data_IF_718600599933
#
_entry.id   IF_718600599933
#
_cell.length_a   1.000
_cell.length_b   1.000
_cell.length_c   1.000
_cell.angle_alpha   90.00
_cell.angle_beta   90.00
_cell.angle_gamma   90.00
#
_symmetry.space_group_name_H-M   'P 1'
#
loop_
_entity.id
_entity.type
_entity.pdbx_description
1 polymer ?
#
# COMPACT_ATOMS: atom_id res chain seq x y z
N UNK A 1 -8.93 -12.22 -13.27
CA UNK A 1 -9.58 -11.01 -13.55
C UNK A 1 -8.45 -10.88 -14.84
N UNK A 2 -9.05 -10.47 -15.97
CA UNK A 2 -8.37 -9.87 -17.25
C UNK A 2 -8.20 -8.40 -16.90
N UNK A 3 -6.82 -7.96 -16.71
CA UNK A 3 -7.13 -6.60 -16.53
C UNK A 3 -6.65 -5.69 -18.10
N UNK A 4 -6.64 -4.76 -18.74
CA UNK A 4 -6.57 -4.42 -19.69
C UNK A 4 -5.57 -3.94 -20.03
N UNK A 5 -4.44 -3.48 -19.24
CA UNK A 5 -3.08 -2.88 -19.09
C UNK A 5 -1.77 -4.12 -18.94
N UNK A 6 -0.52 -3.92 -19.15
CA UNK A 6 0.19 -4.24 -18.70
C UNK A 6 0.70 -4.27 -17.44
N UNK A 7 1.33 -5.03 -16.49
CA UNK A 7 1.41 -4.67 -14.96
C UNK A 7 2.72 -4.58 -15.31
N UNK A 8 3.11 -3.21 -14.33
CA UNK A 8 4.14 -2.96 -14.34
C UNK A 8 4.96 -3.37 -12.55
N UNK A 9 6.23 -4.34 -13.11
CA UNK A 9 6.56 -5.04 -12.11
C UNK A 9 7.83 -4.46 -11.09
N UNK A 10 8.15 -3.07 -11.49
CA UNK A 10 8.91 -2.01 -10.71
C UNK A 10 7.80 -1.02 -10.74
N UNK A 11 6.87 -0.79 -10.59
CA UNK A 11 5.73 0.04 -9.60
C UNK A 11 5.94 0.37 -8.40
N UNK A 12 6.17 1.65 -7.97
CA UNK A 12 6.09 1.97 -6.74
C UNK A 12 4.90 1.48 -5.54
N UNK A 13 4.72 0.37 -5.11
CA UNK A 13 4.16 -0.11 -3.71
C UNK A 13 3.05 0.59 -3.51
N UNK A 14 3.54 1.94 -2.54
CA UNK A 14 2.77 2.74 -1.87
C UNK A 14 1.85 3.82 -2.74
N UNK A 15 2.35 4.15 -3.79
CA UNK A 15 2.19 5.16 -4.79
C UNK A 15 0.87 4.37 -5.73
N UNK A 16 0.94 3.01 -5.97
CA UNK A 16 0.36 1.96 -6.60
C UNK A 16 -0.98 2.18 -5.56
N UNK A 17 -0.39 1.82 -4.50
CA UNK A 17 -1.83 1.87 -3.44
C UNK A 17 -2.83 2.52 -3.17
N UNK A 18 -2.01 3.90 -3.10
CA UNK A 18 -2.94 4.98 -3.04
C UNK A 18 -3.79 5.94 -4.05
N UNK A 19 -3.14 5.02 -5.67
CA UNK A 19 -3.69 5.56 -6.63
C UNK A 19 -5.06 4.16 -6.63
N UNK A 20 -4.69 3.20 -6.49
CA UNK A 20 -5.97 1.94 -6.09
C UNK A 20 -7.01 2.90 -5.28
N UNK A 21 -6.86 3.69 -4.10
CA UNK A 21 -7.45 4.04 -3.41
C UNK A 21 -8.51 5.24 -3.82
N UNK A 22 -7.93 5.75 -4.45
CA UNK A 22 -8.93 7.24 -5.09
C UNK A 22 -9.56 6.74 -6.40
N UNK A 23 -9.08 5.33 -7.63
CA UNK A 23 -10.04 4.34 -8.09
C UNK A 23 -11.22 3.85 -7.37
N UNK A 24 -11.08 3.42 -6.51
CA UNK A 24 -11.57 2.67 -5.53
C UNK A 24 -12.93 3.86 -4.91
N UNK A 25 -12.47 5.16 -4.23
CA UNK A 25 -13.18 5.54 -3.38
C UNK A 25 -13.91 7.01 -3.92
N UNK A 26 -13.34 7.53 -4.94
CA UNK A 26 -13.63 8.87 -5.90
C UNK A 26 -14.10 8.93 -6.97
N UNK A 27 -13.78 7.40 -7.55
CA UNK A 27 -14.72 7.11 -9.09
C UNK A 27 -15.73 5.87 -8.64
N UNK A 28 -15.97 5.61 -7.42
CA UNK A 28 -16.49 4.53 -7.40
C UNK A 28 -16.47 3.12 -7.64
N UNK A 29 -15.27 3.02 -8.34
CA UNK A 29 -14.66 1.46 -8.59
C UNK A 29 -14.66 0.44 -7.44
N UNK A 30 -15.79 0.05 -7.06
CA UNK A 30 -15.41 -1.04 -6.16
C UNK A 30 -14.89 -2.59 -6.35
N UNK A 31 -14.78 -2.27 -7.51
CA UNK A 31 -14.10 -3.75 -7.79
C UNK A 31 -12.55 -3.21 -7.35
N UNK A 32 -12.31 -2.25 -7.78
CA UNK A 32 -10.43 -1.88 -7.68
C UNK A 32 -10.55 -1.60 -6.30
N UNK A 33 -11.27 -1.11 -5.68
CA UNK A 33 -11.52 -1.23 -3.73
C UNK A 33 -11.05 -2.61 -3.29
N UNK A 34 -12.19 -3.29 -3.64
CA UNK A 34 -12.25 -5.02 -3.19
C UNK A 34 -10.65 -5.65 -3.50
N UNK A 35 -10.42 -5.43 -4.41
CA UNK A 35 -8.87 -6.13 -4.62
C UNK A 35 -7.52 -5.29 -4.01
N UNK A 36 -7.79 -4.06 -3.89
CA UNK A 36 -7.13 -3.24 -3.05
C UNK A 36 -7.04 -3.57 -1.22
N UNK A 37 -8.43 -3.75 -0.67
CA UNK A 37 -8.62 -4.07 0.33
C UNK A 37 -7.98 -6.15 0.62
N UNK A 38 -8.05 -6.43 -0.11
CA UNK A 38 -7.75 -8.04 -0.34
C UNK A 38 -5.77 -7.88 0.23
N UNK A 39 -5.43 -7.38 -1.19
CA UNK A 39 -3.80 -6.57 -0.91
C UNK A 39 -3.27 -6.31 0.04
N UNK A 40 -4.14 -5.36 0.77
CA UNK A 40 -3.63 -4.95 2.15
C UNK A 40 -3.55 -6.23 3.08
N UNK A 41 -4.94 -6.65 2.92
CA UNK A 41 -5.22 -7.91 4.02
C UNK A 41 -3.88 -8.86 4.14
N UNK A 42 -3.37 -9.23 2.92
CA UNK A 42 -2.37 -10.36 2.67
C UNK A 42 -1.35 -9.61 2.95
N UNK A 43 -0.59 -8.36 2.00
CA UNK A 43 0.38 -7.85 1.94
C UNK A 43 1.00 -6.69 2.97
N UNK A 44 0.14 -6.12 3.95
CA UNK A 44 0.61 -4.91 4.62
C UNK A 44 1.99 -5.01 5.47
N UNK A 45 2.12 -6.53 5.83
CA UNK A 45 3.63 -6.84 6.35
C UNK A 45 4.80 -6.02 5.90
N UNK A 46 4.71 -5.88 4.31
CA UNK A 46 5.38 -5.49 3.42
C UNK A 46 5.24 -4.14 2.48
N UNK A 47 4.73 -3.67 3.53
CA UNK A 47 3.87 -1.48 2.79
C UNK A 47 5.11 -1.29 4.05
N UNK A 48 5.93 0.06 2.96
CA UNK A 48 6.34 0.79 3.76
C UNK A 48 5.88 1.70 4.47
N UNK A 49 5.03 2.16 5.71
CA UNK A 49 4.16 2.38 6.49
C UNK A 49 4.39 4.06 6.26
N UNK A 50 5.59 4.35 6.53
CA UNK A 50 5.98 5.90 6.50
C UNK A 50 5.32 6.48 4.95
N UNK A 51 6.27 5.75 4.05
CA UNK A 51 6.25 6.17 2.60
C UNK A 51 4.39 5.98 2.57
N UNK A 52 3.79 4.97 2.90
CA UNK A 52 2.62 5.34 2.25
C UNK A 52 1.50 6.46 3.56
N UNK A 53 2.19 6.74 4.66
CA UNK A 53 1.35 8.22 5.28
C UNK A 53 1.80 9.09 4.38
N UNK A 54 2.97 9.70 3.99
CA UNK A 54 3.19 10.49 3.37
C UNK A 54 2.02 10.97 2.09
N UNK A 55 2.26 9.28 1.18
CA UNK A 55 1.20 9.52 0.07
C UNK A 55 0.22 10.06 0.53
N UNK A 56 -0.93 9.21 1.21
CA UNK A 56 -1.81 9.67 1.71
C UNK A 56 -2.02 11.33 2.54
N UNK A 57 -0.85 11.93 3.22
CA UNK A 57 -1.28 12.85 3.64
C UNK A 57 -1.20 13.97 2.57
N UNK A 58 -0.36 13.65 1.69
CA UNK A 58 -0.35 14.81 0.42
C UNK A 58 -1.46 14.85 -0.75
N UNK A 59 -2.46 13.79 -0.30
CA UNK A 59 -3.67 13.64 -1.15
C UNK A 59 -4.49 14.68 -1.11
N UNK A 60 -5.64 14.73 -1.86
CA UNK A 60 -7.01 16.01 -2.00
C UNK A 60 -7.63 15.31 -1.23
N UNK A 61 -8.34 13.65 -1.32
CA UNK A 61 -9.86 13.50 -1.32
C UNK A 61 -9.98 13.14 0.06
N UNK A 62 -10.89 13.56 0.25
CA UNK A 62 -11.29 13.38 2.17
C UNK A 62 -11.65 11.78 2.26
N UNK A 63 -12.41 11.45 1.08
CA UNK A 63 -12.86 9.36 0.97
C UNK A 63 -11.51 9.02 1.15
N UNK A 64 -10.26 9.12 0.05
CA UNK A 64 -9.37 8.46 0.58
C UNK A 64 -8.77 8.42 1.91
N UNK A 65 -8.44 9.30 2.39
CA UNK A 65 -8.34 9.84 4.11
C UNK A 65 -8.96 8.95 4.56
N UNK A 66 -10.20 8.58 4.78
CA UNK A 66 -11.15 8.06 5.35
C UNK A 66 -11.24 6.59 5.23
N UNK A 67 -10.77 5.98 4.07
CA UNK A 67 -10.41 5.01 3.75
C UNK A 67 -9.04 4.04 4.44
N UNK A 68 -7.90 5.01 4.34
CA UNK A 68 -7.02 4.81 4.88
C UNK A 68 -6.60 4.66 6.56
N UNK A 69 -7.32 5.58 7.33
CA UNK A 69 -7.98 6.11 8.63
C UNK A 69 -8.50 4.82 8.87
N UNK A 70 -9.40 3.88 8.21
CA UNK A 70 -10.29 2.61 8.56
C UNK A 70 -9.39 1.35 8.12
N UNK A 71 -8.51 1.35 7.00
CA UNK A 71 -7.45 0.55 7.30
C UNK A 71 -6.56 0.25 8.23
N UNK A 72 -6.33 1.45 9.13
CA UNK A 72 -5.49 1.87 9.92
C UNK A 72 -6.25 1.13 11.33
N UNK A 73 -7.37 1.30 11.43
CA UNK A 73 -8.55 0.61 12.39
C UNK A 73 -8.20 -0.82 12.30
N UNK A 74 -8.64 -1.29 11.37
CA UNK A 74 -8.47 -2.60 11.27
C UNK A 74 -7.22 -3.23 11.25
N UNK A 75 -6.54 -2.58 10.84
CA UNK A 75 -4.69 -3.45 11.40
C UNK A 75 -4.59 -2.51 12.61
N UNK A 76 -5.24 -2.68 13.17
CA UNK A 76 -4.89 -1.70 14.45
C UNK A 76 -3.69 -2.46 15.44
N UNK A 77 -3.54 -3.70 15.19
CA UNK A 77 -2.47 -4.51 15.70
C UNK A 77 -0.77 -4.15 15.05
N UNK A 78 -1.11 -3.62 14.05
CA UNK A 78 0.17 -3.39 13.52
C UNK A 78 0.44 -1.28 13.45
N UNK A 79 1.06 -1.35 14.48
CA UNK A 79 1.31 0.10 15.02
C UNK A 79 2.17 1.32 13.91
N UNK A 80 2.44 0.46 12.86
CA UNK A 80 3.60 1.23 11.89
C UNK A 80 1.98 1.67 11.03
N UNK A 81 0.68 1.50 11.08
CA UNK A 81 -0.19 1.84 10.57
C UNK A 81 -0.94 3.65 10.99
N UNK A 82 -0.51 3.46 12.46
CA UNK A 82 -1.28 4.22 13.74
C UNK A 82 -1.52 5.52 12.99
N UNK A 83 -0.54 6.07 12.30
CA UNK A 83 -0.63 7.30 11.85
C UNK A 83 -1.30 8.00 10.96
N UNK A 84 -1.97 6.80 9.96
CA UNK A 84 -3.36 6.76 8.70
C UNK A 84 -3.84 7.23 9.92
N UNK A 85 -4.99 6.92 11.13
CA UNK A 85 -5.94 7.69 11.65
C UNK A 85 -6.05 8.76 12.13
N UNK A 86 -5.08 9.70 11.76
CA UNK A 86 -5.17 11.01 12.28
C UNK A 86 -5.50 11.76 10.86
N UNK A 87 -5.31 11.24 9.88
CA UNK A 87 -5.59 11.87 8.40
C UNK A 87 -7.30 12.10 7.98
N UNK A 88 -8.21 11.49 8.56
CA UNK A 88 -9.29 11.45 8.63
C UNK A 88 -9.81 11.37 10.45
N UNK A 89 -11.10 12.65 10.29
CA UNK A 89 -11.93 12.61 12.08
C UNK A 89 -13.31 13.37 11.89
N UNK A 90 -13.89 13.12 10.52
CA UNK A 90 -15.07 13.58 10.11
C UNK A 90 -15.80 12.26 10.49
N UNK A 91 -17.38 12.48 9.89
CA UNK A 91 -18.33 11.47 10.47
C UNK A 91 -18.10 10.28 9.35
N UNK A 92 -18.09 8.89 9.73
CA UNK A 92 -18.29 7.77 8.81
C UNK A 92 -18.64 8.23 7.55
N UNK A 93 -17.81 7.43 6.52
CA UNK A 93 -18.58 7.72 5.57
C UNK A 93 -19.04 6.63 4.78
N UNK A 94 -19.96 6.86 3.95
CA UNK A 94 -20.67 5.55 3.21
C UNK A 94 -19.54 5.35 1.95
N UNK A 95 -19.41 4.06 1.20
CA UNK A 95 -18.86 3.54 0.30
C UNK A 95 -19.44 3.24 -0.64
N UNK A 96 -21.03 3.62 -0.51
CA UNK A 96 -22.12 2.98 -1.17
C UNK A 96 -22.32 4.36 -1.91
N UNK A 97 -22.62 5.05 -3.24
CA UNK A 97 -23.30 6.47 -3.27
C UNK A 97 -24.83 6.27 -2.91
N UNK A 98 -25.54 5.01 -2.59
CA UNK A 98 -26.69 5.07 -2.03
C UNK A 98 -27.42 4.04 -1.49
N UNK A 99 -28.10 4.07 -0.21
CA UNK A 99 -28.79 2.62 0.28
C UNK A 99 -28.10 2.03 1.03
N UNK A 100 -26.35 2.89 1.71
CA UNK A 100 -25.73 1.93 2.72
C UNK A 100 -26.64 1.57 4.22
N UNK A 101 -27.86 2.85 4.40
CA UNK A 101 -28.27 2.20 5.40
C UNK A 101 -29.26 0.98 5.78
N UNK A 102 -29.93 0.63 4.19
CA UNK A 102 -30.49 -0.62 4.20
C UNK A 102 -29.61 -1.71 3.94
N UNK A 103 -28.67 -1.48 3.21
CA UNK A 103 -27.56 -2.58 3.19
C UNK A 103 -27.11 -3.15 4.26
N UNK A 104 -26.83 -2.46 5.26
CA UNK A 104 -26.16 -2.25 6.60
C UNK A 104 -27.09 -3.09 7.32
N UNK A 105 -28.67 -2.84 7.50
CA UNK A 105 -29.36 -3.03 8.13
C UNK A 105 -29.90 -4.84 7.58
N UNK A 106 -29.77 -5.35 6.51
CA UNK A 106 -29.89 -6.00 5.50
C UNK A 106 -28.57 -7.28 5.99
N UNK A 107 -27.76 -6.76 6.08
CA UNK A 107 -26.33 -7.16 5.89
C UNK A 107 -25.60 -7.66 6.82
N UNK A 108 -25.44 -6.67 7.41
CA UNK A 108 -24.55 -6.23 8.78
C UNK A 108 -23.41 -5.66 7.96
N UNK A 109 -22.24 -4.74 9.14
CA UNK A 109 -21.15 -4.78 8.21
C UNK A 109 -19.98 -4.93 8.26
N UNK A 110 -18.88 -4.84 7.08
CA UNK A 110 -17.87 -5.56 6.63
C UNK A 110 -17.09 -5.94 7.75
N UNK A 111 -16.77 -7.19 8.07
CA UNK A 111 -16.03 -6.90 9.37
C UNK A 111 -14.71 -6.36 9.76
N UNK A 112 -14.37 -6.21 8.17
CA UNK A 112 -13.09 -5.44 8.15
C UNK A 112 -12.86 -3.80 8.83
N UNK A 113 -14.60 -3.41 8.29
CA UNK A 113 -14.66 -1.71 8.60
C UNK A 113 -15.93 -2.09 9.78
N UNK A 114 -16.15 -2.79 10.89
CA UNK A 114 -17.07 -2.43 11.92
C UNK A 114 -16.39 -1.30 12.90
N UNK A 115 -17.48 -0.56 13.14
CA UNK A 115 -16.80 0.84 13.72
C UNK A 115 -15.63 1.60 13.09
N UNK A 116 -15.35 2.07 11.72
CA UNK A 116 -14.30 2.26 11.64
C UNK A 116 -14.67 3.65 11.40
N UNK A 117 -14.22 4.53 10.25
CA UNK A 117 -14.43 5.80 9.39
C UNK A 117 -15.07 5.88 8.50
N UNK A 118 -15.38 4.02 7.83
CA UNK A 118 -15.74 3.74 6.51
C UNK A 118 -17.05 3.01 6.83
N UNK A 119 -18.06 3.37 6.30
CA UNK A 119 -19.37 2.61 6.43
C UNK A 119 -19.24 1.35 5.20
N UNK A 120 -19.28 -0.22 5.02
CA UNK A 120 -19.00 -0.92 4.41
C UNK A 120 -19.85 -1.90 4.40
N UNK A 121 -21.23 -1.81 3.94
CA UNK A 121 -21.98 -3.42 3.92
C UNK A 121 -21.76 -4.15 3.65
N UNK A 122 -21.52 -5.43 4.71
CA UNK A 122 -20.99 -6.53 4.42
C UNK A 122 -21.34 -7.74 2.88
N UNK A 123 -20.21 -8.30 2.55
CA UNK A 123 -20.40 -8.41 0.93
C UNK A 123 -20.29 -7.45 -0.33
N UNK A 124 -20.13 -5.96 -0.04
CA UNK A 124 -19.85 -5.08 -1.17
C UNK A 124 -18.57 -5.39 -1.48
N UNK A 125 -17.89 -5.12 -0.33
CA UNK A 125 -15.84 -5.35 -0.88
C UNK A 125 -15.85 -7.04 -1.26
N UNK A 126 -15.66 -7.56 -2.12
CA UNK A 126 -15.61 -9.10 -2.42
C UNK A 126 -14.03 -9.49 -1.55
N UNK A 127 -13.75 -10.19 -0.80
CA UNK A 127 -12.79 -10.64 0.13
C UNK A 127 -12.41 -12.06 -0.15
N UNK A 128 -11.47 -11.97 -1.39
CA UNK A 128 -10.98 -13.52 -2.21
C UNK A 128 -9.79 -13.56 -2.21
N UNK A 129 -8.42 -13.54 -1.53
CA UNK A 129 -7.35 -13.73 -1.55
C UNK A 129 -6.79 -14.58 -2.95
N UNK A 130 -7.18 -14.77 -3.39
CA UNK A 130 -7.05 -15.95 -4.65
C UNK A 130 -7.15 -14.85 -5.91
N UNK A 131 -7.66 -13.86 -5.28
CA UNK A 131 -7.78 -12.47 -6.58
C UNK A 131 -6.49 -11.56 -6.54
N UNK A 132 -5.56 -12.10 -5.93
CA UNK A 132 -3.67 -11.45 -5.40
C UNK A 132 -3.14 -12.18 -5.43
N UNK A 133 -2.15 -11.82 -6.08
CA UNK A 133 -0.79 -12.65 -5.98
C UNK A 133 -0.47 -12.96 -4.77
N UNK A 134 -0.35 -14.35 -4.25
CA UNK A 134 0.58 -14.72 -2.99
C UNK A 134 2.11 -13.96 -3.01
N UNK A 135 2.57 -13.59 -1.53
CA UNK A 135 3.76 -13.43 -1.24
C UNK A 135 4.86 -13.86 -2.43
N UNK A 136 5.09 -15.44 -2.06
CA UNK A 136 5.55 -16.10 -2.88
C UNK A 136 5.80 -15.88 -4.30
N UNK A 137 4.74 -15.22 -4.91
CA UNK A 137 4.77 -15.17 -6.10
C UNK A 137 5.13 -13.61 -6.66
N UNK A 138 4.94 -12.55 -5.46
CA UNK A 138 5.39 -11.75 -5.68
C UNK A 138 6.57 -11.27 -5.51
N UNK A 139 7.40 -12.11 -4.71
CA UNK A 139 8.72 -12.07 -4.07
C UNK A 139 9.73 -12.22 -5.80
N UNK A 140 9.02 -13.20 -6.30
CA UNK A 140 9.77 -13.96 -8.01
C UNK A 140 9.61 -12.48 -8.73
N UNK A 141 8.66 -11.87 -8.58
CA UNK A 141 8.05 -10.85 -9.94
C UNK A 141 8.10 -9.31 -9.36
N UNK A 142 8.54 -8.61 -8.57
CA UNK A 142 8.63 -7.39 -8.15
C UNK A 142 10.08 -7.29 -6.97
N UNK A 143 11.19 -7.10 -7.51
CA UNK A 143 12.59 -6.75 -7.01
C UNK A 143 12.43 -5.85 -5.70
N UNK A 144 11.94 -4.57 -5.67
CA UNK A 144 11.40 -3.99 -4.47
C UNK A 144 10.67 -4.22 -3.40
N UNK A 145 9.53 -5.49 -3.67
CA UNK A 145 8.77 -6.73 -2.69
C UNK A 145 9.82 -7.70 -1.98
N UNK A 146 10.47 -8.01 -3.01
CA UNK A 146 11.53 -9.57 -2.44
C UNK A 146 12.55 -8.69 -1.53
N UNK A 147 13.06 -7.63 -1.78
CA UNK A 147 13.89 -6.91 -1.14
C UNK A 147 13.32 -6.37 0.19
N UNK A 148 12.19 -6.09 0.47
CA UNK A 148 10.92 -5.78 1.61
C UNK A 148 11.08 -6.59 2.88
N UNK A 149 11.37 -8.30 1.67
CA UNK A 149 10.96 -9.45 2.58
C UNK A 149 11.73 -9.95 3.32
N UNK A 150 13.49 -9.61 2.04
CA UNK A 150 14.31 -9.91 3.29
C UNK A 150 15.23 -9.29 4.18
N UNK A 151 14.66 -7.38 4.15
CA UNK A 151 15.36 -6.45 4.91
C UNK A 151 14.13 -5.94 5.99
N UNK A 152 12.73 -6.01 5.21
CA UNK A 152 12.09 -5.18 6.16
C UNK A 152 11.42 -3.98 4.98
N UNK A 153 10.48 -3.25 5.22
CA UNK A 153 9.53 -2.33 4.28
C UNK A 153 10.46 -1.10 4.84
N UNK A 154 11.60 -0.86 4.15
CA UNK A 154 12.41 0.55 4.66
C UNK A 154 12.82 0.94 3.26
N UNK A 155 13.14 2.20 3.38
CA UNK A 155 14.04 3.20 2.02
C UNK A 155 15.09 2.33 2.26
N UNK A 156 15.31 1.81 2.82
CA UNK A 156 16.99 0.75 2.58
C UNK A 156 16.77 -0.31 2.07
N UNK A 157 15.71 -0.93 1.75
CA UNK A 157 15.94 -1.86 0.66
C UNK A 157 15.35 -1.54 -0.29
N UNK A 158 14.35 -0.38 -0.21
CA UNK A 158 14.28 -0.12 -1.90
C UNK A 158 15.23 0.58 -2.38
N UNK A 159 16.72 1.44 -1.78
CA UNK A 159 17.60 1.66 -2.38
C UNK A 159 18.53 0.28 -2.89
N UNK A 160 18.51 -0.41 -1.48
CA UNK A 160 19.56 -1.68 -2.26
C UNK A 160 18.92 -2.80 -3.44
N UNK A 161 17.38 -2.90 -3.62
CA UNK A 161 16.98 -3.51 -5.02
C UNK A 161 17.05 -2.59 -6.24
N UNK A 162 17.18 -1.25 -5.83
CA UNK A 162 17.78 -0.12 -6.94
C UNK A 162 19.45 -0.62 -7.25
N UNK A 163 20.09 -0.94 -6.20
CA UNK A 163 21.58 -1.43 -6.53
C UNK A 163 21.81 -2.50 -7.09
N UNK A 164 20.95 -3.60 -6.90
CA UNK A 164 21.06 -5.11 -7.33
C UNK A 164 20.39 -4.94 -8.92
N UNK A 165 19.69 -4.15 -9.03
CA UNK A 165 19.25 -4.00 -10.82
C UNK A 165 21.11 -3.37 -11.28
N UNK A 166 21.43 -2.28 -10.82
CA UNK A 166 22.40 -1.10 -11.32
C UNK A 166 23.30 -1.46 -10.31
N UNK A 167 24.39 -2.05 -9.85
CA UNK A 167 25.55 -1.57 -8.88
C UNK A 167 26.43 -0.28 -9.13
N UNK A 168 26.17 0.25 -10.65
CA UNK A 168 27.21 1.18 -10.41
C UNK A 168 26.78 2.57 -10.35
N UNK A 169 25.49 2.73 -10.38
CA UNK A 169 24.07 3.68 -10.94
C UNK A 169 24.72 4.81 -9.59
N UNK A 170 24.81 6.05 -10.04
CA UNK A 170 25.07 7.22 -8.70
C UNK A 170 24.20 7.36 -7.84
N UNK A 171 24.32 8.00 -6.57
CA UNK A 171 23.99 8.26 -5.28
C UNK A 171 22.81 8.75 -5.51
N UNK A 172 22.58 10.00 -6.48
CA UNK A 172 21.06 11.19 -6.42
C UNK A 172 20.40 10.00 -7.22
N UNK A 173 20.94 9.20 -8.08
CA UNK A 173 20.00 8.60 -8.94
C UNK A 173 19.46 7.01 -8.35
N UNK A 174 20.23 6.76 -7.42
CA UNK A 174 19.44 5.79 -6.41
C UNK A 174 18.48 6.19 -5.52
N UNK A 175 18.72 7.65 -4.79
CA UNK A 175 18.12 8.34 -4.06
C UNK A 175 16.65 8.42 -4.77
N UNK A 176 16.70 8.64 -6.57
CA UNK A 176 15.43 9.59 -7.29
C UNK A 176 14.63 8.31 -7.47
N UNK A 177 15.15 6.74 -7.69
CA UNK A 177 14.45 5.91 -7.95
C UNK A 177 13.72 5.13 -7.01
N UNK A 178 14.73 4.95 -5.85
CA UNK A 178 13.94 4.30 -4.23
C UNK A 178 13.32 5.72 -3.68
N UNK A 179 12.96 6.83 -4.26
CA UNK A 179 12.32 7.65 -3.35
C UNK A 179 12.51 7.89 -2.02
N UNK A 180 13.78 7.86 -1.93
CA UNK A 180 14.69 8.31 -0.46
C UNK A 180 15.26 9.57 -0.60
N UNK A 181 15.88 9.91 0.91
CA UNK A 181 16.58 10.85 0.83
C UNK A 181 18.09 10.54 0.24
N UNK A 182 19.18 11.82 -0.10
CA UNK A 182 20.17 11.44 -0.60
C UNK A 182 21.33 10.81 0.11
N UNK A 183 21.13 11.51 1.66
CA UNK A 183 21.59 10.81 2.92
C UNK A 183 21.66 9.02 3.06
N UNK A 184 20.34 8.78 3.32
CA UNK A 184 19.94 7.13 2.86
C UNK A 184 20.25 6.83 1.61
N UNK A 185 20.21 7.31 0.97
CA UNK A 185 20.85 6.26 -0.26
C UNK A 185 22.29 6.72 -0.29
N UNK A 186 23.00 7.61 -0.33
CA UNK A 186 24.36 7.67 -0.09
C UNK A 186 25.06 6.17 0.92
N UNK A 187 24.82 6.41 2.33
CA UNK A 187 24.64 5.45 3.71
C UNK A 187 24.65 4.12 2.60
N UNK A 188 23.77 3.71 1.99
CA UNK A 188 23.30 2.33 1.39
C UNK A 188 23.96 1.41 0.18
N UNK A 189 24.39 2.96 -0.50
CA UNK A 189 25.55 3.06 -1.57
C UNK A 189 26.92 2.24 -1.08
N UNK A 190 27.42 2.73 0.31
CA UNK A 190 28.86 2.40 0.91
C UNK A 190 28.43 1.34 0.99
N UNK A 191 27.35 0.77 2.22
CA UNK A 191 27.11 -0.09 2.25
C UNK A 191 26.82 -1.62 1.42
N UNK A 192 26.70 -1.04 0.64
CA UNK A 192 26.93 -1.92 -0.76
C UNK A 192 27.75 -2.47 -1.57
N UNK A 193 29.09 -1.46 -1.57
CA UNK A 193 30.24 -1.59 -1.75
C UNK A 193 30.86 -2.30 -1.20
N UNK A 194 30.68 -2.32 0.00
CA UNK A 194 31.58 -3.00 1.02
C UNK A 194 31.46 -4.28 1.01
N UNK A 195 30.21 -4.75 1.19
CA UNK A 195 29.39 -5.94 0.68
C UNK A 195 30.47 -6.79 -0.26
N UNK A 196 29.96 -5.91 -1.92
CA UNK A 196 30.71 -6.81 -2.84
C UNK A 196 31.95 -6.36 -3.21
N UNK A 197 32.89 -5.52 -2.48
CA UNK A 197 34.50 -5.18 -3.08
C UNK A 197 34.87 -6.64 -2.01
N UNK A 198 34.24 -7.76 -1.50
CA UNK A 198 34.64 -8.29 -0.67
C UNK A 198 34.50 -10.08 -1.43
N UNK A 199 33.86 -9.89 -2.58
CA UNK A 199 33.66 -10.64 -3.52
C UNK A 199 34.61 -10.52 -4.75
#
# INVERSE_FOLDING_TARGET
MNFAAEGNPDAMIEETLVHASSVGMDDDDLRVLAVLTTWVGVHHAYVNADRLVRCVSEHASERVHAYWAAVADWLEKDRRFARLQKHYRGLPIDVLPVGTDFQLARRGEDPRFVGTSLRVPAGTLRDREADVLTPDALVRRHKVYRTRVLMGPTWRADAWAVLEDQPDINVAEVARRARCSFATAWRVVQDFRLLHQTR
#
